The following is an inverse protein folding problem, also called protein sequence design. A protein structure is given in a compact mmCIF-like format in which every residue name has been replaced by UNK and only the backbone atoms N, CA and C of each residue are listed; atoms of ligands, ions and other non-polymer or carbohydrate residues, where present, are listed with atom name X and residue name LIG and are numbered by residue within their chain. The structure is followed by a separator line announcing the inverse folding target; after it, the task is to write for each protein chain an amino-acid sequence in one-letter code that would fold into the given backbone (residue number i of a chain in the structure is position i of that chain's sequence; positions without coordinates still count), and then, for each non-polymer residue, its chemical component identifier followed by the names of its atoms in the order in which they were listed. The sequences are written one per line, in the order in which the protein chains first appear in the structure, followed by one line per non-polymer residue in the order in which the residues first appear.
data_IF_806233886168
#
_entry.id   IF_806233886168
#
_cell.length_a   1.000
_cell.length_b   1.000
_cell.length_c   1.000
_cell.angle_alpha   90.00
_cell.angle_beta   90.00
_cell.angle_gamma   90.00
#
_symmetry.space_group_name_H-M   'P 1'
#
loop_
_entity.id
_entity.type
_entity.pdbx_description
1 polymer ?
#
# COMPACT_ATOMS: atom_id res chain seq x y z
N UNK A 1 -8.55 -37.09 16.18
CA UNK A 1 -7.91 -35.38 16.35
C UNK A 1 -6.92 -34.48 16.19
N UNK A 2 -7.72 -33.03 15.44
CA UNK A 2 -6.93 -32.32 15.19
C UNK A 2 -6.07 -31.71 16.32
N UNK A 3 -4.96 -31.45 15.50
CA UNK A 3 -3.58 -31.22 16.43
C UNK A 3 -3.17 -29.44 16.58
N UNK A 4 -3.17 -29.37 17.90
CA UNK A 4 -3.32 -28.24 18.17
C UNK A 4 -2.65 -27.08 17.27
N UNK A 5 -2.72 -25.95 16.44
CA UNK A 5 -2.22 -25.16 15.50
C UNK A 5 -0.80 -24.95 16.30
N UNK A 6 0.26 -24.77 15.88
CA UNK A 6 1.78 -24.00 16.81
C UNK A 6 1.37 -22.36 16.15
N UNK A 7 1.85 -21.63 17.11
CA UNK A 7 2.54 -20.29 16.30
C UNK A 7 3.27 -20.34 15.71
N UNK A 8 3.25 -19.39 14.77
CA UNK A 8 4.67 -18.85 13.45
C UNK A 8 5.28 -18.36 13.79
N UNK A 9 6.52 -18.67 14.03
CA UNK A 9 7.85 -17.91 14.19
C UNK A 9 7.84 -16.86 12.92
N UNK A 10 8.42 -15.28 13.57
CA UNK A 10 8.24 -14.22 12.71
C UNK A 10 9.53 -14.92 10.90
N UNK A 11 10.53 -15.59 11.77
CA UNK A 11 11.20 -16.14 10.31
C UNK A 11 10.73 -17.48 9.73
N UNK A 12 9.73 -17.89 10.12
CA UNK A 12 9.41 -18.89 9.10
C UNK A 12 8.77 -18.02 7.95
N UNK A 13 7.85 -17.23 8.35
CA UNK A 13 6.75 -15.76 7.67
C UNK A 13 7.88 -15.62 6.75
N UNK A 14 9.37 -14.90 7.51
CA UNK A 14 9.90 -13.92 6.19
C UNK A 14 10.95 -15.21 5.24
N UNK A 15 10.66 -16.55 5.53
CA UNK A 15 11.72 -17.51 4.43
C UNK A 15 10.77 -17.98 3.85
N UNK A 16 9.32 -18.15 4.11
CA UNK A 16 7.92 -18.60 3.31
C UNK A 16 8.10 -16.93 2.04
N UNK A 17 7.87 -16.03 2.80
CA UNK A 17 7.92 -14.81 1.37
C UNK A 17 9.09 -14.88 0.87
N UNK A 18 10.26 -15.17 1.36
CA UNK A 18 11.47 -14.99 0.36
C UNK A 18 11.55 -15.89 -0.47
N UNK A 19 10.40 -17.36 -0.14
CA UNK A 19 10.64 -18.33 -1.37
C UNK A 19 9.84 -18.65 -2.29
N UNK A 20 8.56 -17.56 -1.93
CA UNK A 20 7.83 -16.71 -2.74
C UNK A 20 8.47 -15.83 -4.21
N UNK A 21 8.66 -14.86 -3.63
CA UNK A 21 10.01 -14.05 -4.06
C UNK A 21 11.15 -14.85 -5.32
N UNK A 22 11.97 -15.71 -4.75
CA UNK A 22 12.25 -16.47 -5.52
C UNK A 22 11.91 -16.78 -6.82
N UNK A 23 11.11 -17.83 -6.38
CA UNK A 23 9.77 -18.62 -7.35
C UNK A 23 9.02 -17.33 -8.39
N UNK A 24 8.55 -16.11 -7.98
CA UNK A 24 8.14 -15.34 -8.95
C UNK A 24 9.29 -14.05 -9.55
N UNK A 25 10.26 -14.90 -9.26
CA UNK A 25 11.44 -14.05 -10.28
C UNK A 25 11.53 -12.64 -9.86
N UNK A 26 11.38 -12.20 -8.80
CA UNK A 26 11.31 -10.87 -8.16
C UNK A 26 12.36 -10.85 -7.06
N UNK A 27 13.72 -12.12 -7.05
CA UNK A 27 14.44 -12.08 -6.00
C UNK A 27 15.18 -13.20 -6.62
N UNK A 28 16.40 -12.54 -6.96
CA UNK A 28 17.67 -13.66 -7.09
C UNK A 28 17.92 -13.98 -5.74
N UNK A 29 19.03 -15.38 -5.57
CA UNK A 29 19.58 -15.96 -4.73
C UNK A 29 21.34 -15.96 -5.48
N UNK A 30 22.32 -15.16 -5.43
CA UNK A 30 23.07 -15.15 -4.99
C UNK A 30 24.33 -16.31 -3.96
N UNK A 31 24.72 -17.77 -4.45
CA UNK A 31 25.73 -18.27 -3.85
C UNK A 31 27.07 -17.24 -3.33
N UNK A 32 27.79 -17.88 -2.30
CA UNK A 32 29.24 -16.97 -1.80
C UNK A 32 29.77 -18.38 -2.87
N UNK A 33 30.51 -17.64 -3.60
CA UNK A 33 31.73 -18.51 -4.03
C UNK A 33 32.22 -19.73 -3.33
N UNK A 34 32.09 -20.90 -3.77
CA UNK A 34 32.83 -22.11 -3.59
C UNK A 34 34.38 -22.07 -2.73
N UNK A 35 34.42 -21.42 -1.24
CA UNK A 35 35.34 -21.64 -0.40
C UNK A 35 35.17 -22.43 0.61
N UNK A 36 34.68 -24.23 0.33
CA UNK A 36 35.06 -25.04 0.34
C UNK A 36 34.11 -25.75 1.39
N UNK A 37 33.88 -24.74 2.39
CA UNK A 37 33.26 -25.45 3.94
C UNK A 37 31.94 -24.41 4.40
N UNK A 38 31.57 -23.10 3.94
CA UNK A 38 30.08 -22.58 4.09
C UNK A 38 29.49 -22.05 2.88
N UNK A 39 28.58 -22.96 3.31
CA UNK A 39 27.22 -22.91 2.61
C UNK A 39 26.53 -21.15 2.69
N UNK A 40 26.28 -20.51 2.18
CA UNK A 40 26.04 -19.30 2.04
C UNK A 40 25.16 -18.30 1.39
N UNK A 41 24.18 -17.96 1.50
CA UNK A 41 23.40 -16.70 0.50
C UNK A 41 24.53 -15.47 0.83
N UNK A 42 24.48 -14.72 -0.09
CA UNK A 42 24.93 -13.19 0.32
C UNK A 42 23.49 -12.40 0.30
N UNK A 43 23.57 -11.43 1.50
CA UNK A 43 22.41 -10.90 1.76
C UNK A 43 22.72 -9.75 0.94
N UNK A 44 20.69 -9.25 0.15
CA UNK A 44 21.01 -8.08 -0.50
C UNK A 44 20.79 -6.91 0.68
N UNK A 45 20.81 -5.98 0.06
CA UNK A 45 20.90 -4.53 0.88
C UNK A 45 19.88 -4.55 1.39
N UNK A 46 18.58 -4.88 0.82
CA UNK A 46 17.04 -5.19 1.52
C UNK A 46 16.81 -5.97 1.78
N UNK A 47 16.53 -6.51 3.13
CA UNK A 47 15.70 -7.41 3.57
C UNK A 47 14.35 -7.45 2.96
N UNK A 48 14.15 -8.87 2.54
CA UNK A 48 12.70 -8.56 1.86
C UNK A 48 11.46 -8.06 2.76
N UNK A 49 11.17 -8.54 3.77
CA UNK A 49 10.31 -8.00 4.87
C UNK A 49 10.56 -6.61 5.67
N UNK A 50 11.69 -5.79 5.36
CA UNK A 50 11.87 -4.47 5.17
C UNK A 50 11.66 -4.18 4.05
N UNK A 51 11.58 -4.05 2.74
CA UNK A 51 10.83 -3.96 1.36
C UNK A 51 9.57 -3.71 1.48
N UNK A 52 8.99 -4.78 2.11
CA UNK A 52 7.66 -4.82 2.17
C UNK A 52 7.10 -3.85 3.19
N UNK A 53 8.01 -3.86 4.23
CA UNK A 53 7.73 -2.36 5.33
C UNK A 53 7.51 -0.62 4.52
N UNK A 54 9.30 -0.95 3.70
CA UNK A 54 9.27 0.51 3.08
C UNK A 54 8.16 0.54 1.97
N UNK A 55 7.64 -0.31 1.15
CA UNK A 55 6.95 -0.38 0.30
C UNK A 55 5.32 0.37 1.13
N UNK A 56 4.89 -0.44 2.23
CA UNK A 56 3.83 0.06 2.47
C UNK A 56 3.91 1.58 3.30
N UNK A 57 5.03 2.33 3.76
CA UNK A 57 5.85 3.46 4.51
C UNK A 57 5.50 4.29 2.52
N UNK A 58 6.05 3.84 1.52
CA UNK A 58 5.68 5.37 0.66
C UNK A 58 4.32 4.90 0.29
N UNK A 59 3.90 3.92 0.54
CA UNK A 59 2.10 4.30 -0.21
C UNK A 59 1.43 4.91 0.52
N UNK A 60 1.77 5.66 1.91
CA UNK A 60 1.47 5.91 2.84
C UNK A 60 1.43 7.68 2.72
N UNK A 61 2.86 7.96 2.04
CA UNK A 61 3.62 9.24 1.71
C UNK A 61 2.66 9.55 0.64
N UNK A 62 2.77 8.37 -0.57
CA UNK A 62 1.81 9.63 -1.53
C UNK A 62 0.14 9.29 -1.81
N UNK A 63 -0.09 8.60 -0.23
CA UNK A 63 -1.47 9.16 -0.21
C UNK A 63 -1.51 9.93 0.92
N UNK A 64 -0.76 10.85 0.66
CA UNK A 64 -0.32 11.93 1.93
C UNK A 64 -1.00 11.86 3.51
N UNK A 65 -0.52 10.53 3.53
CA UNK A 65 -0.92 10.17 5.28
C UNK A 65 0.17 11.46 6.25
N UNK A 66 -0.24 12.18 7.18
CA UNK A 66 0.46 12.09 8.45
C UNK A 66 1.30 11.39 8.76
N UNK A 67 2.50 12.20 9.07
CA UNK A 67 3.77 11.50 9.55
C UNK A 67 3.33 10.76 10.92
N UNK A 68 2.65 11.33 11.89
CA UNK A 68 2.12 10.82 13.14
C UNK A 68 1.13 9.30 12.89
N UNK A 69 0.58 9.69 11.96
CA UNK A 69 -0.69 8.59 11.76
C UNK A 69 0.24 8.01 10.60
N UNK A 70 1.18 7.82 9.89
CA UNK A 70 2.04 6.36 9.67
C UNK A 70 2.76 5.69 10.36
N UNK A 71 3.40 6.47 11.35
CA UNK A 71 3.69 5.67 12.44
C UNK A 71 3.09 4.70 13.25
N UNK A 72 1.87 5.52 13.61
CA UNK A 72 1.12 4.76 14.55
C UNK A 72 0.42 3.47 13.65
N UNK A 73 0.30 3.54 12.56
CA UNK A 73 -0.35 2.46 11.57
C UNK A 73 1.42 1.43 11.27
N UNK A 74 2.50 2.01 11.49
CA UNK A 74 3.86 0.95 11.94
C UNK A 74 4.06 0.59 12.87
N UNK A 75 3.47 0.39 13.65
CA UNK A 75 3.16 0.18 15.32
C UNK A 75 4.77 0.73 16.02
N UNK A 76 5.09 2.10 15.52
CA UNK A 76 5.92 3.07 16.23
C UNK A 76 4.92 3.61 17.37
N UNK A 77 6.36 3.88 18.70
CA UNK A 77 5.41 4.90 19.52
C UNK A 77 6.38 5.89 18.60
N UNK A 78 5.26 7.15 19.00
CA UNK A 78 4.93 8.33 18.43
C UNK A 78 6.57 9.17 19.19
N UNK A 79 7.35 9.52 18.57
CA UNK A 79 8.27 10.60 19.43
C UNK A 79 7.84 11.83 20.14
N UNK A 80 9.10 12.05 21.31
CA UNK A 80 9.12 12.95 22.08
C UNK A 80 7.19 13.60 22.54
N UNK A 81 7.08 14.11 22.88
CA UNK A 81 6.17 14.77 23.48
C UNK A 81 4.43 14.83 22.84
N UNK A 82 4.81 14.38 21.37
CA UNK A 82 3.64 13.90 20.15
C UNK A 82 2.61 12.93 20.99
N UNK A 83 2.93 11.75 21.89
CA UNK A 83 2.47 11.18 22.82
C UNK A 83 1.48 11.82 23.57
N UNK A 84 1.37 12.94 23.68
CA UNK A 84 0.34 13.07 24.45
C UNK A 84 -0.37 13.95 23.59
N UNK A 85 -0.11 14.51 22.58
CA UNK A 85 -1.20 15.57 22.15
C UNK A 85 -1.44 14.51 20.91
N UNK A 86 -1.25 13.59 20.57
CA UNK A 86 -1.59 12.64 19.53
C UNK A 86 -2.57 11.73 19.72
N UNK A 87 -3.96 12.08 19.81
CA UNK A 87 -4.70 10.73 20.54
C UNK A 87 -5.96 10.05 19.39
N UNK A 88 -5.15 10.07 18.70
CA UNK A 88 -5.88 9.24 17.30
C UNK A 88 -6.72 8.26 17.97
N UNK A 89 -8.40 8.23 17.32
CA UNK A 89 -9.18 7.14 17.38
C UNK A 89 -8.62 5.92 16.41
N UNK A 90 -8.51 4.92 16.46
CA UNK A 90 -8.85 3.66 15.17
C UNK A 90 -9.51 3.80 14.55
N UNK A 91 -11.17 4.57 14.65
CA UNK A 91 -11.89 5.14 13.62
C UNK A 91 -11.19 6.03 12.59
N UNK A 92 -10.44 7.29 12.86
CA UNK A 92 -9.60 7.60 12.29
C UNK A 92 -8.84 7.26 11.33
N UNK A 93 -7.87 6.61 12.58
CA UNK A 93 -6.53 5.72 12.08
C UNK A 93 -6.67 4.72 10.88
N UNK A 94 -8.03 3.94 10.74
CA UNK A 94 -8.66 3.45 9.79
C UNK A 94 -8.83 4.16 8.62
N UNK A 95 -9.32 5.29 8.66
CA UNK A 95 -9.87 6.59 7.34
C UNK A 95 -8.37 6.46 6.94
N UNK A 96 -7.65 6.76 7.27
CA UNK A 96 -6.65 7.31 7.01
C UNK A 96 -5.82 6.13 6.20
N UNK A 97 -5.52 4.89 7.00
CA UNK A 97 -5.42 3.67 5.95
C UNK A 97 -6.49 3.68 4.63
N UNK A 98 -7.99 3.90 4.72
CA UNK A 98 -8.28 3.53 4.14
C UNK A 98 -7.89 4.32 2.36
N UNK A 99 -7.82 5.72 2.70
CA UNK A 99 -7.28 6.09 1.43
C UNK A 99 -5.93 5.91 0.71
N UNK A 100 -5.08 4.78 1.25
CA UNK A 100 -3.58 4.35 1.00
C UNK A 100 -4.08 2.85 0.45
N UNK A 101 -5.51 2.10 0.44
CA UNK A 101 -5.81 1.35 0.11
C UNK A 101 -5.59 0.58 -1.51
N UNK A 102 -5.95 1.81 -2.08
CA UNK A 102 -5.62 1.63 -3.22
C UNK A 102 -4.24 1.38 -4.13
N UNK A 103 -3.31 2.09 -3.18
CA UNK A 103 -1.87 2.02 -3.16
C UNK A 103 -1.27 1.05 -2.92
N UNK A 104 -1.65 0.32 -2.16
CA UNK A 104 -1.39 -0.85 -1.51
C UNK A 104 -1.67 -1.90 -1.94
N UNK A 105 -2.86 -2.16 -2.31
CA UNK A 105 -3.95 -3.26 -3.42
C UNK A 105 -3.42 -3.13 -5.29
N UNK A 106 -3.33 -4.67 -5.05
CA UNK A 106 -3.10 -4.89 -6.99
C UNK A 106 -4.29 -4.68 -7.76
N UNK A 107 -5.24 -5.00 -7.13
CA UNK A 107 -6.95 -5.16 -7.48
C UNK A 107 -7.20 -3.72 -7.93
N UNK A 108 -7.65 -3.33 -9.20
CA UNK A 108 -7.78 -2.58 -10.19
C UNK A 108 -9.17 -2.12 -10.25
N UNK A 109 -10.14 -3.11 -9.84
CA UNK A 109 -11.54 -3.09 -9.78
C UNK A 109 -11.54 -1.63 -9.40
N UNK A 110 -11.15 -1.28 -7.57
CA UNK A 110 -11.53 -0.27 -6.60
C UNK A 110 -10.89 1.36 -7.67
N UNK A 111 -9.86 0.87 -8.29
CA UNK A 111 -9.86 2.28 -9.00
C UNK A 111 -10.14 2.39 -10.52
N UNK A 112 -10.77 1.28 -10.95
CA UNK A 112 -11.61 1.32 -12.19
C UNK A 112 -13.04 1.90 -12.03
N UNK A 113 -13.52 1.70 -10.47
CA UNK A 113 -14.92 2.03 -10.09
C UNK A 113 -14.61 3.63 -10.11
N UNK A 114 -13.58 3.74 -9.33
CA UNK A 114 -13.68 5.30 -9.27
C UNK A 114 -13.32 6.33 -10.40
N UNK A 115 -12.85 5.67 -11.23
CA UNK A 115 -12.56 6.31 -12.66
C UNK A 115 -13.90 6.27 -13.43
N UNK A 116 -14.77 5.33 -13.30
CA UNK A 116 -16.03 5.46 -14.10
C UNK A 116 -17.24 6.21 -12.88
N UNK A 117 -17.23 6.46 -11.77
CA UNK A 117 -17.84 7.23 -11.08
C UNK A 117 -17.38 8.94 -11.82
N UNK A 118 -16.14 8.81 -11.97
CA UNK A 118 -15.67 10.03 -12.35
C UNK A 118 -15.59 10.64 -13.48
N UNK A 119 -15.86 9.62 -14.16
CA UNK A 119 -16.11 9.75 -15.65
C UNK A 119 -17.90 10.02 -16.42
N UNK A 120 -18.36 9.65 -15.01
CA UNK A 120 -20.07 9.97 -14.97
C UNK A 120 -20.47 11.15 -14.74
N UNK A 121 -19.60 11.33 -13.63
CA UNK A 121 -19.87 13.05 -13.35
C UNK A 121 -19.67 14.07 -14.38
N UNK A 122 -18.25 14.21 -14.58
CA UNK A 122 -18.07 14.85 -15.61
C UNK A 122 -18.87 14.89 -17.51
N UNK A 123 -19.31 13.35 -17.71
CA UNK A 123 -20.12 13.79 -18.74
C UNK A 123 -21.50 14.15 -18.43
N UNK A 124 -21.72 13.76 -17.25
CA UNK A 124 -23.14 14.70 -16.65
C UNK A 124 -23.10 15.95 -17.09
N UNK A 125 -21.77 16.70 -16.61
CA UNK A 125 -21.32 17.93 -16.66
C UNK A 125 -21.30 18.95 -17.95
N UNK A 126 -20.71 18.44 -19.04
CA UNK A 126 -20.57 18.25 -20.55
C UNK A 126 -21.97 18.13 -21.11
N UNK A 127 -23.20 17.11 -20.47
CA UNK A 127 -24.37 17.08 -21.23
C UNK A 127 -25.26 18.55 -21.00
N UNK A 128 -25.35 18.93 -19.46
CA UNK A 128 -25.60 20.36 -18.72
C UNK A 128 -24.71 21.53 -19.81
N UNK A 129 -23.52 21.55 -20.16
CA UNK A 129 -22.68 22.73 -20.73
C UNK A 129 -23.63 22.52 -22.12
N UNK A 130 -23.41 21.65 -23.22
CA UNK A 130 -23.74 21.17 -24.06
C UNK A 130 -25.56 21.54 -24.83
N UNK A 131 -26.49 21.54 -23.61
CA UNK A 131 -27.92 21.87 -23.83
C UNK A 131 -28.05 23.63 -22.93
N UNK A 132 -26.77 24.17 -22.64
CA UNK A 132 -27.16 25.47 -22.58
C UNK A 132 -26.68 25.96 -23.26
N UNK A 133 -25.34 25.43 -24.48
CA UNK A 133 -24.83 26.35 -25.08
C UNK A 133 -25.64 26.20 -26.61
N UNK A 134 -26.56 24.70 -26.82
CA UNK A 134 -27.77 24.84 -27.21
C UNK A 134 -28.97 25.93 -27.41
N UNK A 135 -29.33 26.13 -26.06
CA UNK A 135 -30.47 27.30 -25.96
C UNK A 135 -29.80 28.70 -26.29
N UNK A 136 -28.65 28.89 -26.25
CA UNK A 136 -28.37 30.30 -26.12
C UNK A 136 -28.27 30.27 -28.27
N UNK A 137 -27.60 29.07 -28.40
CA UNK A 137 -27.72 29.46 -29.92
C UNK A 137 -29.23 29.55 -31.10
N UNK A 138 -29.76 28.98 -30.14
CA UNK A 138 -31.55 29.04 -30.78
C UNK A 138 -31.89 30.97 -29.90
N UNK A 139 -31.14 30.97 -29.30
CA UNK A 139 -31.83 32.44 -28.54
C UNK A 139 -30.74 33.83 -29.77
N UNK A 140 -30.19 33.21 -30.61
CA UNK A 140 -29.16 34.68 -31.65
C UNK A 140 -29.67 33.87 -33.04
N UNK A 141 -30.49 32.97 -32.73
CA UNK A 141 -31.30 33.22 -34.40
C UNK A 141 -32.45 33.90 -34.23
#
# INVERSE_FOLDING_TARGET
MISKPRAIKPISLSNKIRDIAIRAGLRTVEEFNKIEKHHGSLRKEVPIVHGFRKFFTSQLVEADVKTELRWLLEGHNLKANDSNYVRVSEKRLQQEYERAINNLTINEENRLRRTVEILKIEKSRIDKLEAKIQKLERRHR
#
